data_IF_880491483645
#
_entry.id   IF_880491483645
#
_cell.length_a   1.000
_cell.length_b   1.000
_cell.length_c   1.000
_cell.angle_alpha   90.00
_cell.angle_beta   90.00
_cell.angle_gamma   90.00
#
_symmetry.space_group_name_H-M   'P 1'
#
loop_
_entity.id
_entity.type
_entity.pdbx_description
1 polymer ?
#
# COMPACT_ATOMS: atom_id res chain seq x y z
N UNK A 1 17.94 35.12 53.20
CA UNK A 1 17.46 33.38 53.50
C UNK A 1 16.06 33.65 53.04
N UNK A 2 15.90 33.81 51.91
CA UNK A 2 14.51 33.50 51.01
C UNK A 2 14.00 31.88 51.33
N UNK A 3 12.74 31.91 51.96
CA UNK A 3 12.35 30.55 52.14
C UNK A 3 11.40 30.23 51.06
N UNK A 4 11.51 29.29 49.93
CA UNK A 4 11.00 28.60 49.07
C UNK A 4 9.72 28.28 49.31
N UNK A 5 8.70 29.12 49.06
CA UNK A 5 6.75 28.74 49.32
C UNK A 5 6.84 27.66 47.74
N UNK A 6 6.06 26.85 48.46
CA UNK A 6 5.77 25.96 47.12
C UNK A 6 4.81 26.83 46.39
N UNK A 7 4.84 26.38 45.08
CA UNK A 7 3.75 26.78 44.18
C UNK A 7 2.64 26.34 44.37
N UNK A 8 1.12 26.91 44.79
CA UNK A 8 0.19 26.41 44.54
C UNK A 8 -0.66 25.49 43.21
N UNK A 9 0.06 25.48 42.71
CA UNK A 9 -0.62 24.14 41.28
C UNK A 9 0.25 22.75 41.79
N UNK A 10 1.06 22.71 42.79
CA UNK A 10 2.13 21.41 43.26
C UNK A 10 0.71 20.41 44.45
N UNK A 11 -0.23 21.48 45.03
CA UNK A 11 -0.74 20.51 46.17
C UNK A 11 -1.96 19.72 45.32
N UNK A 12 -2.01 20.26 44.48
CA UNK A 12 -3.58 19.98 43.51
C UNK A 12 -2.98 18.56 43.08
N UNK A 13 -2.24 18.46 42.48
CA UNK A 13 -1.90 16.95 41.68
C UNK A 13 -1.10 15.94 42.51
N UNK A 14 -0.64 16.33 44.12
CA UNK A 14 -0.68 15.67 44.56
C UNK A 14 -1.93 15.13 45.49
N UNK A 15 -2.96 15.65 45.23
CA UNK A 15 -4.25 15.38 46.27
C UNK A 15 -4.83 14.54 45.17
N UNK A 16 -4.68 14.90 43.80
CA UNK A 16 -5.58 13.90 42.65
C UNK A 16 -4.72 12.67 42.65
N UNK A 17 -3.41 12.78 43.23
CA UNK A 17 -2.99 11.42 42.50
C UNK A 17 -3.21 10.26 43.65
N UNK A 18 -3.99 10.15 44.89
CA UNK A 18 -4.16 10.35 46.29
C UNK A 18 -5.62 9.13 46.44
N UNK A 19 -6.67 10.18 45.71
CA UNK A 19 -7.91 9.41 45.75
C UNK A 19 -8.63 9.05 44.50
N UNK A 20 -7.87 8.13 43.88
CA UNK A 20 -8.02 7.52 42.36
C UNK A 20 -7.43 6.17 42.78
N UNK A 21 -7.97 5.02 43.15
CA UNK A 21 -8.06 3.67 43.24
C UNK A 21 -8.56 2.90 41.70
N UNK A 22 -7.69 2.60 40.95
CA UNK A 22 -7.84 1.77 40.26
C UNK A 22 -8.19 1.80 38.76
N UNK A 23 -7.87 2.63 37.74
CA UNK A 23 -7.77 2.79 36.54
C UNK A 23 -6.42 3.49 35.94
N UNK A 24 -5.43 2.91 36.52
CA UNK A 24 -4.07 2.74 35.13
C UNK A 24 -3.04 1.89 34.93
N UNK A 25 -3.52 0.47 34.97
CA UNK A 25 -2.84 -0.28 34.54
C UNK A 25 -1.90 -0.39 33.08
N UNK A 26 -0.77 0.00 32.68
CA UNK A 26 0.27 -0.49 31.55
C UNK A 26 0.06 0.83 30.53
N UNK A 27 0.37 1.87 30.72
CA UNK A 27 1.09 2.55 29.71
C UNK A 27 2.55 2.09 29.20
N UNK A 28 3.04 1.00 28.94
CA UNK A 28 3.97 0.58 27.94
C UNK A 28 3.45 0.50 26.39
N UNK A 29 2.84 1.49 26.30
CA UNK A 29 2.23 1.56 24.64
C UNK A 29 3.79 1.52 23.44
N UNK A 30 4.22 0.49 23.14
CA UNK A 30 5.12 0.07 22.50
C UNK A 30 4.69 0.85 21.17
N UNK A 31 5.51 1.90 21.06
CA UNK A 31 5.50 2.64 19.53
C UNK A 31 5.28 1.97 18.44
N UNK A 32 3.87 2.14 17.92
CA UNK A 32 3.34 1.16 16.62
C UNK A 32 4.17 1.84 15.75
N UNK A 33 5.16 1.28 14.86
CA UNK A 33 5.93 1.66 13.77
C UNK A 33 4.23 1.63 12.61
N UNK A 34 4.54 3.17 12.22
CA UNK A 34 3.38 3.46 10.54
C UNK A 34 4.63 2.97 9.19
N UNK A 35 6.08 2.30 9.35
CA UNK A 35 6.82 2.26 8.33
C UNK A 35 6.05 1.11 7.83
N UNK A 36 6.81 0.60 6.26
CA UNK A 36 6.72 -0.67 5.59
C UNK A 36 7.37 -1.55 6.30
N UNK A 37 6.86 -2.73 6.08
CA UNK A 37 8.01 -4.18 6.73
C UNK A 37 9.04 -3.94 6.31
N UNK A 38 10.00 -4.29 6.58
CA UNK A 38 11.23 -4.33 6.11
C UNK A 38 11.79 -5.79 5.77
N UNK A 39 12.39 -6.23 5.20
CA UNK A 39 13.09 -7.40 4.96
C UNK A 39 13.43 -8.23 6.52
N UNK A 40 13.97 -7.42 7.04
CA UNK A 40 14.27 -7.92 8.34
C UNK A 40 12.94 -8.21 9.40
N UNK A 41 12.04 -7.58 9.41
CA UNK A 41 11.27 -7.89 10.63
C UNK A 41 10.02 -8.94 9.88
N UNK A 42 10.25 -9.29 7.99
CA UNK A 42 9.50 -10.11 7.47
C UNK A 42 10.08 -11.68 8.00
N UNK A 43 11.86 -11.20 7.92
CA UNK A 43 12.32 -12.95 9.02
C UNK A 43 12.01 -13.23 9.67
N UNK A 44 11.76 -12.05 10.79
CA UNK A 44 11.25 -12.21 12.19
C UNK A 44 9.72 -12.61 12.19
N UNK A 45 9.03 -12.38 11.41
CA UNK A 45 7.72 -12.59 11.05
C UNK A 45 7.53 -14.12 10.86
N UNK A 46 8.16 -14.44 9.70
CA UNK A 46 8.24 -15.77 9.42
C UNK A 46 9.02 -16.70 10.32
N UNK A 47 10.30 -16.65 11.10
CA UNK A 47 10.43 -17.37 12.46
C UNK A 47 9.30 -17.76 13.51
N UNK A 48 8.70 -16.68 13.73
CA UNK A 48 7.66 -16.67 14.66
C UNK A 48 6.75 -17.15 14.29
N UNK A 49 6.29 -17.07 12.96
CA UNK A 49 5.27 -17.97 12.54
C UNK A 49 5.26 -19.40 12.51
N UNK A 50 6.58 -19.62 11.98
CA UNK A 50 7.40 -21.23 12.30
C UNK A 50 7.43 -21.67 13.76
N UNK A 51 7.48 -21.02 14.82
CA UNK A 51 7.70 -21.42 15.88
C UNK A 51 5.85 -21.66 16.77
N UNK A 52 5.29 -20.87 16.31
CA UNK A 52 4.64 -20.61 16.97
C UNK A 52 3.53 -21.14 16.36
N UNK A 53 3.15 -20.82 15.12
CA UNK A 53 1.99 -21.57 14.27
C UNK A 53 0.83 -20.50 14.42
N UNK A 54 -0.65 -20.61 13.49
CA UNK A 54 -1.21 -19.89 12.57
C UNK A 54 -2.35 -19.02 14.36
N UNK A 55 -2.57 -19.83 14.81
CA UNK A 55 -3.20 -19.20 15.89
C UNK A 55 -2.91 -18.32 16.96
N UNK A 56 -1.41 -18.08 17.37
CA UNK A 56 -1.36 -17.36 18.38
C UNK A 56 -0.83 -15.89 17.92
N UNK A 57 -1.23 -15.12 16.96
CA UNK A 57 -0.89 -13.58 16.42
C UNK A 57 -0.46 -12.78 18.08
N UNK A 58 -0.65 -12.69 18.67
CA UNK A 58 -0.22 -11.88 20.01
C UNK A 58 0.99 -12.36 20.33
N UNK A 59 1.58 -13.64 20.30
CA UNK A 59 2.70 -13.92 20.45
C UNK A 59 3.66 -13.91 19.45
N UNK A 60 3.05 -14.22 18.23
CA UNK A 60 4.21 -13.55 17.24
C UNK A 60 4.39 -12.09 17.05
N UNK A 61 3.33 -11.41 17.48
CA UNK A 61 3.73 -9.46 17.84
C UNK A 61 4.76 -9.65 18.38
N UNK A 62 5.12 -10.27 19.50
CA UNK A 62 6.08 -9.45 20.49
C UNK A 62 7.24 -10.17 20.23
N UNK A 63 7.63 -11.11 18.96
CA UNK A 63 9.06 -11.30 18.49
C UNK A 63 8.97 -10.15 17.29
N UNK A 64 7.97 -9.55 16.94
CA UNK A 64 8.09 -8.27 16.20
C UNK A 64 8.17 -7.16 16.24
N UNK A 65 9.38 -6.37 17.29
CA UNK A 65 9.26 -4.97 17.93
C UNK A 65 8.51 -3.75 17.05
N UNK A 66 7.61 -3.36 17.94
CA UNK A 66 6.84 -2.36 17.05
C UNK A 66 5.39 -2.15 16.12
N UNK A 67 5.72 -3.84 16.11
CA UNK A 67 4.68 -4.24 15.40
C UNK A 67 3.34 -4.76 16.12
N UNK A 68 1.91 -4.51 15.73
CA UNK A 68 1.07 -5.09 16.58
C UNK A 68 0.66 -7.35 15.73
N UNK A 69 -0.32 -7.75 16.50
CA UNK A 69 -0.79 -9.00 16.08
C UNK A 69 -1.77 -8.50 14.70
N UNK A 70 -2.20 -7.56 14.76
CA UNK A 70 -2.98 -7.43 13.31
C UNK A 70 -2.29 -7.43 12.39
N UNK A 71 -1.28 -6.23 12.36
CA UNK A 71 -0.04 -5.99 11.42
C UNK A 71 0.34 -7.11 10.69
N UNK A 72 1.05 -7.87 12.00
CA UNK A 72 1.61 -9.29 12.10
C UNK A 72 0.83 -10.16 10.88
N UNK A 73 -0.53 -10.52 11.18
CA UNK A 73 -1.60 -11.31 10.52
C UNK A 73 -1.63 -10.88 8.86
N UNK A 74 -1.72 -9.54 9.20
CA UNK A 74 -2.02 -8.88 7.55
C UNK A 74 -1.61 -8.80 6.82
N UNK A 75 0.49 -8.92 7.24
CA UNK A 75 1.66 -9.56 6.85
C UNK A 75 1.54 -10.25 5.94
N UNK A 76 1.19 -11.52 6.69
CA UNK A 76 1.25 -13.10 6.72
C UNK A 76 0.71 -13.03 5.89
N UNK A 77 -0.41 -12.87 5.60
CA UNK A 77 -1.18 -13.59 4.87
C UNK A 77 -1.63 -12.50 3.38
N UNK A 78 -0.92 -11.22 3.42
CA UNK A 78 -0.85 -10.73 1.65
C UNK A 78 0.38 -10.87 1.63
N UNK A 79 1.78 -11.22 2.12
CA UNK A 79 2.79 -11.42 1.37
C UNK A 79 3.61 -12.36 1.52
N UNK A 80 3.64 -13.35 3.24
CA UNK A 80 4.61 -14.19 3.40
C UNK A 80 4.07 -15.74 3.22
N UNK A 81 2.38 -15.95 3.35
CA UNK A 81 1.87 -17.33 3.45
C UNK A 81 1.73 -18.11 2.06
N UNK A 82 3.29 -18.15 1.79
CA UNK A 82 3.49 -19.23 0.80
C UNK A 82 2.97 -18.55 -1.27
N UNK A 83 3.56 -16.70 -0.90
CA UNK A 83 3.18 -16.41 -2.34
C UNK A 83 4.33 -15.89 -3.01
N UNK A 84 4.67 -17.27 -4.04
CA UNK A 84 5.65 -17.25 -5.05
C UNK A 84 6.00 -15.40 -5.60
N UNK A 85 6.68 -14.71 -5.22
CA UNK A 85 6.77 -13.56 -5.95
C UNK A 85 7.22 -13.28 -6.79
N UNK A 86 7.12 -14.73 -7.80
CA UNK A 86 7.94 -14.73 -9.17
C UNK A 86 7.56 -14.29 -10.15
N UNK A 87 7.69 -13.81 -11.00
CA UNK A 87 7.32 -12.86 -12.55
C UNK A 87 6.07 -13.36 -12.61
N UNK A 88 4.68 -12.43 -13.44
CA UNK A 88 3.96 -13.01 -14.14
C UNK A 88 4.15 -13.65 -15.23
N UNK A 89 3.89 -15.32 -15.56
CA UNK A 89 3.76 -15.66 -17.03
C UNK A 89 2.72 -15.20 -17.60
N UNK A 90 2.65 -15.38 -18.98
CA UNK A 90 2.05 -14.86 -20.17
C UNK A 90 0.49 -16.06 -20.14
N UNK A 91 1.21 -17.17 -20.11
CA UNK A 91 -0.29 -17.90 -19.68
C UNK A 91 -0.91 -17.84 -17.85
N UNK A 92 -0.45 -17.33 -16.93
CA UNK A 92 -0.66 -16.66 -16.07
C UNK A 92 -1.73 -15.54 -16.25
N UNK A 93 -1.33 -14.27 -17.03
CA UNK A 93 -2.45 -13.53 -17.68
C UNK A 93 -3.43 -13.78 -18.64
N UNK A 94 -3.53 -15.02 -19.63
CA UNK A 94 -4.16 -15.07 -20.26
C UNK A 94 -5.41 -15.79 -18.87
N UNK A 95 -5.12 -16.67 -18.17
CA UNK A 95 -5.96 -17.46 -17.35
C UNK A 95 -6.52 -16.26 -16.37
N UNK A 96 -5.91 -15.47 -16.21
CA UNK A 96 -6.19 -14.23 -15.24
C UNK A 96 -7.60 -13.30 -16.11
N UNK A 97 -7.01 -12.95 -17.20
CA UNK A 97 -8.60 -12.64 -18.13
C UNK A 97 -9.13 -13.14 -18.62
N UNK A 98 -9.32 -14.78 -18.55
CA UNK A 98 -10.37 -15.64 -18.95
C UNK A 98 -11.05 -15.83 -17.91
N UNK A 99 -10.50 -15.98 -16.70
CA UNK A 99 -11.19 -16.25 -15.40
C UNK A 99 -12.26 -14.48 -14.86
N UNK A 100 -11.43 -13.64 -15.19
CA UNK A 100 -12.29 -12.32 -14.74
C UNK A 100 -13.24 -12.34 -15.72
N UNK A 101 -13.29 -12.65 -16.84
CA UNK A 101 -14.53 -12.50 -18.30
C UNK A 101 -15.67 -13.14 -17.26
N UNK A 102 -15.38 -14.49 -17.00
CA UNK A 102 -16.53 -15.44 -16.39
C UNK A 102 -16.75 -15.01 -15.20
N UNK A 103 -16.18 -14.58 -14.08
CA UNK A 103 -16.60 -14.20 -12.89
C UNK A 103 -16.52 -13.15 -12.28
N UNK A 104 -15.72 -12.16 -13.23
CA UNK A 104 -15.95 -10.57 -12.71
C UNK A 104 -14.96 -10.41 -11.57
N UNK A 105 -14.83 -9.51 -10.84
CA UNK A 105 -13.81 -9.39 -9.83
C UNK A 105 -13.88 -9.84 -8.40
N UNK A 106 -14.06 -11.65 -8.52
CA UNK A 106 -14.17 -12.43 -7.51
C UNK A 106 -12.64 -12.98 -7.17
N UNK A 107 -11.62 -11.83 -6.69
CA UNK A 107 -10.35 -12.32 -6.46
C UNK A 107 -10.06 -14.02 -5.76
N UNK A 108 -11.13 -14.14 -4.70
CA UNK A 108 -10.61 -15.27 -3.65
C UNK A 108 -11.23 -16.46 -4.68
N UNK A 109 -12.14 -16.41 -5.42
CA UNK A 109 -12.46 -17.46 -6.54
C UNK A 109 -11.46 -17.56 -7.33
N UNK A 110 -11.21 -16.42 -8.21
CA UNK A 110 -9.93 -16.64 -9.15
C UNK A 110 -8.73 -17.03 -9.03
N UNK A 111 -8.13 -17.19 -7.16
CA UNK A 111 -6.34 -17.18 -6.80
C UNK A 111 -7.10 -18.39 -7.09
N UNK A 112 -8.48 -19.36 -6.67
CA UNK A 112 -8.14 -20.91 -6.57
C UNK A 112 -7.25 -21.66 -7.40
N UNK A 113 -7.80 -20.73 -9.02
CA UNK A 113 -7.00 -21.53 -10.10
C UNK A 113 -5.60 -21.24 -10.36
N UNK A 114 -5.01 -20.54 -9.12
CA UNK A 114 -3.52 -20.42 -8.94
C UNK A 114 -2.79 -20.85 -8.27
N UNK A 115 -2.01 -21.44 -8.73
CA UNK A 115 -0.94 -23.07 -7.43
C UNK A 115 -0.52 -22.06 -6.04
N UNK A 116 0.20 -20.90 -6.85
CA UNK A 116 1.07 -20.06 -5.93
C UNK A 116 0.61 -18.69 -5.99
N UNK A 117 -0.47 -18.32 -6.29
CA UNK A 117 -0.52 -16.96 -6.24
C UNK A 117 -2.07 -16.46 -5.28
N UNK A 118 -1.48 -15.73 -4.60
CA UNK A 118 -3.24 -15.20 -4.03
C UNK A 118 -3.93 -14.19 -4.40
N UNK A 119 -4.80 -14.25 -3.67
CA UNK A 119 -6.31 -12.99 -4.27
C UNK A 119 -5.87 -11.68 -4.20
N UNK A 120 -4.76 -11.34 -3.32
CA UNK A 120 -4.46 -10.02 -3.37
C UNK A 120 -3.18 -10.02 -4.79
N UNK A 121 -2.55 -10.98 -4.72
CA UNK A 121 -1.43 -11.23 -6.27
C UNK A 121 -2.22 -10.68 -7.20
N UNK A 122 -3.35 -11.27 -7.55
CA UNK A 122 -4.18 -11.39 -8.80
C UNK A 122 -4.73 -9.83 -9.00
N UNK A 123 -5.44 -9.54 -7.78
CA UNK A 123 -6.10 -7.95 -7.62
C UNK A 123 -4.79 -7.08 -8.21
N UNK A 124 -3.68 -7.44 -7.60
CA UNK A 124 -2.58 -6.78 -8.06
C UNK A 124 -2.34 -6.44 -9.32
N UNK A 125 -1.96 -7.99 -10.15
CA UNK A 125 -1.57 -7.98 -10.94
C UNK A 125 -2.79 -7.66 -12.58
N UNK A 126 -4.01 -7.61 -11.92
CA UNK A 126 -4.82 -7.28 -12.96
C UNK A 126 -5.07 -5.37 -13.16
N UNK A 127 -4.53 -4.79 -11.70
CA UNK A 127 -4.47 -3.35 -11.37
C UNK A 127 -3.24 -2.73 -12.28
N UNK A 128 -2.20 -3.77 -12.32
CA UNK A 128 -1.22 -3.39 -13.15
C UNK A 128 -0.76 -3.10 -14.51
N UNK A 129 -1.67 -4.44 -15.16
CA UNK A 129 -1.93 -4.47 -16.41
C UNK A 129 -2.95 -3.46 -16.82
N UNK A 130 -4.18 -3.25 -16.31
CA UNK A 130 -4.89 -2.00 -16.74
C UNK A 130 -3.98 -1.05 -17.16
N UNK A 131 -2.96 -0.39 -16.09
CA UNK A 131 -2.08 0.77 -16.43
C UNK A 131 -1.03 0.35 -17.62
N UNK A 132 -0.10 -0.34 -17.14
CA UNK A 132 -0.08 -1.01 -18.57
C UNK A 132 -0.23 -0.73 -19.87
N UNK A 133 -1.42 -1.37 -20.48
CA UNK A 133 -2.43 -1.50 -21.39
C UNK A 133 -2.67 0.34 -21.71
N UNK A 134 -2.89 0.87 -20.47
CA UNK A 134 -3.42 2.37 -21.11
C UNK A 134 -1.57 3.22 -21.31
N UNK A 135 -1.01 3.12 -20.78
CA UNK A 135 0.43 3.73 -21.26
C UNK A 135 0.68 2.43 -22.44
N UNK A 136 0.83 1.85 -22.81
CA UNK A 136 1.20 1.05 -24.47
C UNK A 136 0.27 2.02 -25.20
N UNK A 137 -0.78 2.10 -25.32
CA UNK A 137 -1.83 2.77 -26.20
C UNK A 137 -1.76 3.97 -26.02
N UNK A 138 -1.45 5.00 -25.07
CA UNK A 138 -1.17 6.33 -24.72
C UNK A 138 0.37 6.47 -25.51
N UNK A 139 1.46 5.80 -25.65
CA UNK A 139 1.96 5.87 -26.34
C UNK A 139 2.12 5.47 -27.74
N UNK A 140 1.73 4.28 -28.06
CA UNK A 140 0.91 3.99 -29.30
C UNK A 140 0.46 5.22 -30.14
N UNK A 141 -0.34 5.97 -29.66
CA UNK A 141 -1.30 7.14 -29.78
C UNK A 141 -0.40 7.96 -29.84
N UNK A 142 0.64 8.45 -29.10
CA UNK A 142 1.40 9.47 -29.54
C UNK A 142 3.11 9.32 -30.78
N UNK A 143 3.02 8.26 -30.78
CA UNK A 143 3.61 7.45 -31.85
C UNK A 143 3.25 7.47 -33.32
N UNK A 144 1.94 8.18 -33.18
CA UNK A 144 0.88 8.17 -34.76
C UNK A 144 1.42 9.39 -35.09
N UNK A 145 2.82 10.07 -36.05
CA UNK A 145 2.62 10.98 -36.72
C UNK A 145 1.39 11.70 -37.49
N UNK A 146 0.84 12.84 -37.30
CA UNK A 146 -0.29 13.02 -38.29
C UNK A 146 -1.98 12.96 -37.86
N UNK A 147 -2.24 12.40 -36.44
CA UNK A 147 -3.29 12.00 -35.98
C UNK A 147 -4.42 13.88 -35.74
N UNK A 148 -2.94 14.26 -35.11
CA UNK A 148 -3.65 16.02 -34.44
C UNK A 148 -3.90 16.82 -36.01
N UNK A 149 -4.33 16.73 -37.42
CA UNK A 149 -4.27 17.35 -38.05
C UNK A 149 -5.47 16.96 -38.59
N UNK A 150 -5.75 15.86 -38.67
CA UNK A 150 -7.72 15.08 -38.79
C UNK A 150 -8.59 15.82 -37.84
N UNK A 151 -7.94 15.72 -36.61
CA UNK A 151 -8.92 15.91 -35.55
C UNK A 151 -9.37 17.67 -35.54
N UNK A 152 -8.76 18.68 -35.71
CA UNK A 152 -8.43 20.07 -35.97
C UNK A 152 -7.92 20.19 -37.06
N UNK A 153 -9.26 20.63 -38.24
CA UNK A 153 -9.25 21.24 -39.42
C UNK A 153 -8.77 22.66 -39.02
N UNK A 154 -7.53 23.04 -39.14
CA UNK A 154 -7.07 24.43 -39.08
C UNK A 154 -7.91 25.00 -40.38
N UNK A 155 -9.17 25.51 -40.05
CA UNK A 155 -9.63 26.39 -41.79
C UNK A 155 -8.63 27.64 -42.01
N UNK A 156 -8.38 27.51 -43.00
CA UNK A 156 -8.22 28.83 -43.87
C UNK A 156 -7.32 30.08 -43.44
N UNK A 157 -6.39 30.42 -44.27
CA UNK A 157 -6.00 31.91 -44.28
C UNK A 157 -6.68 32.64 -45.22
N UNK A 158 -6.39 33.98 -44.87
CA UNK A 158 -6.18 35.00 -46.21
C UNK A 158 -5.24 36.05 -45.52
N UNK A 159 -4.14 36.30 -46.06
CA UNK A 159 -3.65 37.92 -46.85
C UNK A 159 -4.39 38.53 -46.63
N UNK A 160 -3.39 39.86 -46.18
CA UNK A 160 -2.59 40.63 -47.13
C UNK A 160 -1.12 41.25 -47.07
N UNK A 161 -0.77 41.22 -48.07
CA UNK A 161 0.34 42.11 -48.05
C UNK A 161 0.46 43.25 -46.87
N UNK A 162 1.64 43.38 -46.28
CA UNK A 162 3.08 44.23 -47.23
C UNK A 162 4.40 44.62 -46.65
N UNK A 163 5.21 44.23 -47.30
CA UNK A 163 6.77 44.67 -47.38
C UNK A 163 6.91 46.30 -47.87
N UNK A 164 8.33 46.69 -48.09
CA UNK A 164 9.09 46.86 -46.92
C UNK A 164 9.31 48.42 -47.78
N UNK A 165 10.31 49.23 -46.75
CA UNK A 165 10.80 49.76 -47.04
C UNK A 165 11.81 50.81 -46.07
N UNK A 166 12.84 50.94 -46.00
CA UNK A 166 14.16 51.35 -44.69
C UNK A 166 14.17 53.22 -44.94
N UNK A 167 14.73 53.60 -44.44
CA UNK A 167 15.60 54.41 -44.15
C UNK A 167 15.46 55.25 -43.06
#
# INVERSE_FOLDING_TARGET
MEENNPNPGDAALQYLMQVIPDVMKDTNKKQISRHKFSSYEDELLKQAYAKLGPNDWNAIAEEVPGRTARQCRDRWKKYLSGVENGPWTEEEDALLLEKYNELGPKWAQIAQFFKSRTDNNVKNRWVTRGTREKHKNAVEAAQIPGLLNELFPTGQGSSTDIAPQLQ
#
